data_IF_040878616299
#
_entry.id   IF_040878616299
#
_cell.length_a   1.000
_cell.length_b   1.000
_cell.length_c   1.000
_cell.angle_alpha   90.00
_cell.angle_beta   90.00
_cell.angle_gamma   90.00
#
_symmetry.space_group_name_H-M   'P 1'
#
loop_
_entity.id
_entity.type
_entity.pdbx_description
1 polymer ?
#
# COMPACT_ATOMS: atom_id res chain seq x y z
N UNK A 1 -34.35 -31.02 -10.03
CA UNK A 1 -33.65 -29.94 -10.62
C UNK A 1 -32.09 -29.79 -10.68
N UNK A 2 -31.31 -29.43 -11.53
CA UNK A 2 -30.21 -29.55 -11.09
C UNK A 2 -29.58 -29.09 -10.42
N UNK A 3 -28.22 -29.27 -9.27
CA UNK A 3 -28.10 -28.57 -8.25
C UNK A 3 -27.43 -27.07 -9.02
N UNK A 4 -27.21 -25.92 -8.48
CA UNK A 4 -27.05 -25.06 -8.89
C UNK A 4 -26.86 -23.82 -8.21
N UNK A 5 -25.89 -22.92 -8.08
CA UNK A 5 -25.31 -21.93 -7.23
C UNK A 5 -25.45 -19.83 -8.14
N UNK A 6 -26.06 -19.33 -7.20
CA UNK A 6 -26.34 -17.97 -7.72
C UNK A 6 -24.98 -17.37 -7.63
N UNK A 7 -24.93 -16.12 -8.50
CA UNK A 7 -23.38 -15.24 -8.52
C UNK A 7 -23.81 -14.23 -7.23
N UNK A 8 -22.70 -14.19 -6.20
CA UNK A 8 -22.27 -13.00 -5.53
C UNK A 8 -21.84 -12.02 -5.81
N UNK A 9 -21.70 -11.01 -5.35
CA UNK A 9 -21.97 -9.40 -4.98
C UNK A 9 -20.27 -9.87 -4.48
N UNK A 10 -18.93 -9.11 -5.15
CA UNK A 10 -17.87 -9.26 -4.68
C UNK A 10 -17.03 -7.29 -4.57
N UNK A 11 -16.46 -7.39 -2.95
CA UNK A 11 -16.03 -6.26 -2.97
C UNK A 11 -14.48 -6.38 -2.55
N UNK A 12 -13.73 -5.86 -3.47
CA UNK A 12 -12.69 -5.37 -3.49
C UNK A 12 -11.71 -4.84 -2.74
N UNK A 13 -10.68 -4.96 -2.04
CA UNK A 13 -9.75 -4.32 -1.25
C UNK A 13 -8.85 -3.16 -1.66
N UNK A 14 -9.42 -2.08 -0.66
CA UNK A 14 -8.85 -0.47 -1.66
C UNK A 14 -7.43 -0.35 -1.25
N UNK A 15 -6.92 -1.09 -0.08
CA UNK A 15 -5.49 -0.49 0.26
C UNK A 15 -4.49 -1.75 0.37
N UNK A 16 -3.90 -1.79 -0.08
CA UNK A 16 -2.65 -3.08 -0.73
C UNK A 16 -2.40 -3.86 0.63
N UNK A 17 -2.41 -4.97 0.53
CA UNK A 17 -2.31 -6.06 1.54
C UNK A 17 -3.52 -6.16 2.70
N UNK A 18 -4.38 -4.97 2.98
CA UNK A 18 -5.71 -5.08 3.58
C UNK A 18 -6.45 -6.02 3.70
N UNK A 19 -7.28 -6.92 4.73
CA UNK A 19 -8.53 -8.15 4.71
C UNK A 19 -9.58 -7.26 4.65
N UNK A 20 -10.31 -6.47 3.62
CA UNK A 20 -11.27 -5.00 3.68
C UNK A 20 -12.62 -6.02 2.65
N UNK A 21 -11.73 -7.03 1.46
CA UNK A 21 -12.87 -7.76 0.36
C UNK A 21 -13.80 -8.45 0.87
N UNK A 22 -14.90 -8.49 0.40
CA UNK A 22 -15.70 -9.26 0.72
C UNK A 22 -16.83 -10.06 -0.77
N UNK A 23 -17.10 -11.50 -0.66
CA UNK A 23 -18.23 -11.82 -1.07
C UNK A 23 -19.18 -12.08 -0.29
N UNK A 24 -20.52 -11.55 -0.89
CA UNK A 24 -21.73 -11.66 -0.51
C UNK A 24 -21.83 -13.17 -0.64
N UNK A 25 -23.47 -13.70 0.22
CA UNK A 25 -24.35 -14.45 0.59
C UNK A 25 -24.38 -15.50 -1.18
N UNK A 26 -24.19 -16.64 -1.44
CA UNK A 26 -24.47 -17.71 -2.55
C UNK A 26 -25.78 -18.31 -2.01
N UNK A 27 -26.66 -18.74 -2.80
CA UNK A 27 -27.89 -19.41 -2.76
C UNK A 27 -27.80 -20.74 -3.36
N UNK A 28 -27.67 -21.80 -3.03
CA UNK A 28 -28.03 -22.97 -3.38
C UNK A 28 -29.30 -23.28 -3.77
N UNK A 29 -29.80 -24.08 -4.88
CA UNK A 29 -31.04 -24.18 -5.58
C UNK A 29 -30.62 -25.80 -6.18
N UNK A 30 -32.05 -26.51 -6.60
CA UNK A 30 -32.09 -27.65 -6.44
C UNK A 30 -30.92 -28.90 -6.13
N UNK A 31 -30.51 -29.58 -6.95
CA UNK A 31 -30.08 -30.73 -6.29
C UNK A 31 -31.09 -31.76 -5.18
N UNK A 32 -30.31 -32.72 -4.50
CA UNK A 32 -30.95 -33.77 -3.24
C UNK A 32 -30.28 -32.84 -2.10
N UNK A 33 -30.86 -32.15 -0.86
CA UNK A 33 -30.14 -32.31 0.28
C UNK A 33 -30.10 -33.53 1.42
N UNK A 34 -28.74 -33.27 1.96
CA UNK A 34 -28.50 -32.12 2.49
C UNK A 34 -27.03 -31.93 1.52
N UNK A 35 -26.47 -30.91 2.38
CA UNK A 35 -25.73 -30.28 0.91
C UNK A 35 -24.25 -29.98 1.72
N UNK A 36 -23.05 -30.21 0.87
CA UNK A 36 -22.00 -30.11 2.02
C UNK A 36 -21.25 -29.16 0.89
N UNK A 37 -20.83 -27.98 1.94
CA UNK A 37 -19.93 -26.67 1.08
C UNK A 37 -18.87 -26.27 1.92
N UNK A 38 -17.65 -26.33 0.79
CA UNK A 38 -16.44 -26.40 0.98
C UNK A 38 -15.97 -24.79 0.02
N UNK A 39 -15.41 -23.68 0.96
CA UNK A 39 -14.56 -22.69 0.15
C UNK A 39 -13.10 -22.90 0.63
N UNK A 40 -12.51 -22.94 -0.78
CA UNK A 40 -11.10 -22.55 -1.25
C UNK A 40 -10.72 -21.35 -1.18
N UNK A 41 -9.19 -21.35 -1.31
CA UNK A 41 -8.92 -19.73 -1.45
C UNK A 41 -7.72 -20.41 -2.13
N UNK A 42 -7.13 -19.85 -3.22
CA UNK A 42 -5.69 -19.79 -3.82
C UNK A 42 -4.94 -18.21 -3.82
N UNK A 43 -3.76 -18.14 -4.03
CA UNK A 43 -2.70 -17.27 -4.30
C UNK A 43 -3.13 -16.09 -3.14
N UNK A 44 -2.31 -16.17 -2.08
CA UNK A 44 -2.54 -14.75 -1.14
C UNK A 44 -3.83 -14.82 0.16
N UNK A 45 -4.75 -15.40 -0.67
CA UNK A 45 -5.83 -15.61 0.31
C UNK A 45 -5.66 -16.21 1.57
N UNK A 46 -6.54 -15.91 2.83
CA UNK A 46 -6.88 -16.50 3.93
C UNK A 46 -7.39 -17.76 3.57
N UNK A 47 -7.43 -18.88 4.32
CA UNK A 47 -8.36 -20.21 4.54
C UNK A 47 -9.36 -19.42 4.65
N UNK A 48 -10.88 -19.82 4.45
CA UNK A 48 -11.97 -19.87 4.98
C UNK A 48 -12.32 -20.98 5.54
N UNK A 49 -12.57 -21.22 6.86
CA UNK A 49 -12.82 -21.91 7.49
C UNK A 49 -14.56 -22.20 8.06
N UNK A 50 -15.51 -21.79 7.72
CA UNK A 50 -17.09 -21.69 7.55
C UNK A 50 -17.27 -22.78 6.15
N UNK A 51 -18.12 -23.80 6.48
CA UNK A 51 -18.68 -24.19 5.44
C UNK A 51 -20.31 -23.92 5.43
N UNK A 52 -20.67 -22.81 5.05
CA UNK A 52 -21.85 -22.22 5.07
C UNK A 52 -21.49 -21.13 3.41
N UNK A 53 -22.96 -20.96 3.09
CA UNK A 53 -22.88 -20.78 1.87
C UNK A 53 -22.85 -19.02 2.10
N UNK A 54 -23.13 -18.38 3.16
CA UNK A 54 -23.21 -17.00 3.82
C UNK A 54 -21.98 -16.33 3.23
N UNK A 55 -21.93 -14.41 3.46
CA UNK A 55 -21.72 -13.92 3.21
C UNK A 55 -19.88 -14.21 3.69
N UNK A 56 -19.04 -13.78 3.23
CA UNK A 56 -17.58 -13.85 3.73
C UNK A 56 -17.20 -12.54 3.28
N UNK A 57 -16.01 -12.06 4.73
CA UNK A 57 -15.72 -11.04 4.96
C UNK A 57 -14.40 -11.03 5.48
N UNK A 58 -13.39 -10.07 5.58
CA UNK A 58 -12.00 -10.23 6.05
C UNK A 58 -11.63 -10.12 4.84
N UNK A 59 -11.29 -10.55 3.51
CA UNK A 59 -10.95 -11.02 2.53
C UNK A 59 -9.80 -10.16 1.90
N UNK A 60 -8.50 -11.20 1.77
CA UNK A 60 -7.05 -10.26 1.10
C UNK A 60 -7.82 -10.42 -0.27
N UNK A 61 -6.89 -9.82 -1.04
CA UNK A 61 -7.15 -9.69 -2.75
C UNK A 61 -6.36 -11.43 -3.09
N UNK A 62 -7.22 -12.24 -4.02
CA UNK A 62 -7.11 -12.83 -4.11
C UNK A 62 -8.48 -14.17 -5.21
N UNK A 63 -8.25 -15.28 -5.39
CA UNK A 63 -9.21 -15.97 -5.63
C UNK A 63 -9.69 -17.28 -4.98
N UNK A 64 -11.06 -17.17 -4.83
CA UNK A 64 -11.98 -17.84 -3.78
C UNK A 64 -13.46 -18.85 -4.42
N UNK A 65 -13.55 -19.86 -4.20
CA UNK A 65 -14.15 -21.09 -4.83
C UNK A 65 -15.07 -21.43 -3.88
N UNK A 66 -16.12 -21.36 -4.14
CA UNK A 66 -17.32 -22.35 -3.46
C UNK A 66 -17.67 -23.23 -4.07
N UNK A 67 -17.64 -24.83 -3.51
CA UNK A 67 -17.75 -26.35 -3.98
C UNK A 67 -18.63 -26.61 -3.14
N UNK A 68 -19.94 -26.89 -3.64
CA UNK A 68 -21.34 -27.28 -3.07
C UNK A 68 -21.22 -28.92 -3.74
N UNK A 69 -21.39 -29.95 -2.83
CA UNK A 69 -21.44 -31.73 -2.67
C UNK A 69 -23.19 -31.83 -2.15
N UNK A 70 -23.92 -32.19 -3.61
CA UNK A 70 -25.30 -32.85 -2.63
C UNK A 70 -25.09 -33.99 -2.04
N UNK A 71 -26.17 -34.67 -1.48
CA UNK A 71 -26.08 -35.70 -1.35
C UNK A 71 -26.13 -37.04 -1.99
N UNK A 72 -26.06 -37.09 -3.13
CA UNK A 72 -25.63 -37.62 -4.47
C UNK A 72 -24.74 -37.55 -4.99
N UNK A 73 -24.34 -37.30 -4.44
CA UNK A 73 -22.75 -36.86 -5.35
C UNK A 73 -22.53 -36.05 -6.27
N UNK A 74 -23.38 -35.23 -6.74
CA UNK A 74 -24.03 -34.00 -7.92
C UNK A 74 -22.53 -33.24 -6.85
N UNK A 75 -22.08 -32.12 -8.18
CA UNK A 75 -20.87 -31.65 -7.84
C UNK A 75 -21.22 -30.11 -8.12
N UNK A 76 -21.28 -28.91 -7.81
CA UNK A 76 -20.93 -27.65 -8.51
C UNK A 76 -20.50 -26.81 -8.03
N UNK A 77 -19.86 -25.74 -8.61
CA UNK A 77 -18.54 -24.39 -7.79
C UNK A 77 -18.68 -23.03 -8.84
N UNK A 78 -18.66 -22.35 -7.77
CA UNK A 78 -18.06 -20.75 -8.46
C UNK A 78 -16.71 -20.30 -7.83
N UNK A 79 -16.55 -19.53 -8.49
CA UNK A 79 -14.82 -18.99 -8.67
C UNK A 79 -15.71 -16.99 -8.36
N UNK A 80 -14.55 -16.50 -7.29
CA UNK A 80 -15.05 -15.31 -6.91
C UNK A 80 -13.45 -14.83 -6.99
N UNK A 81 -13.11 -13.55 -7.82
CA UNK A 81 -12.02 -12.81 -8.06
C UNK A 81 -12.08 -11.81 -6.81
N UNK A 82 -11.47 -11.75 -5.80
CA UNK A 82 -11.19 -10.21 -4.73
C UNK A 82 -9.36 -9.89 -5.52
N UNK A 83 -9.51 -8.63 -5.91
CA UNK A 83 -8.66 -7.31 -6.24
C UNK A 83 -8.43 -6.61 -5.44
N UNK A 84 -7.06 -6.08 -5.63
CA UNK A 84 -6.67 -4.95 -4.63
C UNK A 84 -6.05 -3.82 -5.59
N UNK A 85 -5.66 -2.72 -5.50
CA UNK A 85 -5.14 -1.90 -5.59
C UNK A 85 -3.63 -1.88 -5.78
N UNK A 86 -2.59 -1.46 -6.22
CA UNK A 86 -1.11 -1.41 -6.08
C UNK A 86 -0.86 -0.73 -4.81
N UNK A 87 0.06 -1.29 -4.32
CA UNK A 87 1.02 -0.35 -2.91
C UNK A 87 1.26 0.70 -3.51
N UNK A 88 0.98 1.51 -2.64
CA UNK A 88 1.53 3.13 -2.75
C UNK A 88 3.55 3.10 -2.57
N UNK A 89 4.01 3.66 -3.61
CA UNK A 89 5.43 3.64 -3.26
C UNK A 89 5.84 5.00 -3.63
N UNK A 90 7.13 5.42 -2.95
CA UNK A 90 7.88 6.69 -3.15
C UNK A 90 9.28 6.49 -3.64
N UNK A 91 9.73 6.72 -4.95
CA UNK A 91 10.97 6.90 -5.25
C UNK A 91 11.49 8.24 -5.00
N UNK A 92 12.14 8.25 -4.13
CA UNK A 92 12.82 9.41 -3.51
C UNK A 92 13.00 10.36 -4.63
N UNK A 93 13.73 11.54 -4.50
CA UNK A 93 14.91 12.39 -5.56
C UNK A 93 16.11 12.63 -4.93
N UNK A 94 16.76 13.56 -5.47
CA UNK A 94 17.78 13.61 -4.90
C UNK A 94 17.93 14.93 -4.22
N UNK A 95 19.14 14.23 -2.77
CA UNK A 95 19.57 15.94 -2.11
C UNK A 95 20.46 16.57 -2.59
N UNK A 96 20.33 17.85 -3.04
CA UNK A 96 21.29 18.81 -3.88
C UNK A 96 21.82 19.82 -2.87
N UNK A 97 23.16 20.01 -2.47
CA UNK A 97 23.19 21.25 -1.63
C UNK A 97 24.07 22.36 -2.32
N UNK A 98 23.49 23.55 -2.26
CA UNK A 98 23.71 24.54 -2.83
C UNK A 98 24.76 25.41 -1.69
N UNK A 99 25.89 25.63 -2.37
CA UNK A 99 26.10 26.74 -0.83
C UNK A 99 27.01 28.31 -1.77
N UNK A 100 26.18 28.78 -1.20
CA UNK A 100 25.95 30.29 -1.87
C UNK A 100 26.66 31.65 -0.80
N UNK A 101 27.63 32.25 -0.89
CA UNK A 101 28.75 33.09 0.20
C UNK A 101 28.27 32.63 1.30
N UNK A 102 28.90 31.22 1.92
CA UNK A 102 28.44 30.91 3.18
C UNK A 102 27.56 30.18 3.58
N UNK A 103 26.50 30.45 2.81
CA UNK A 103 24.96 30.55 3.08
C UNK A 103 24.87 28.46 2.33
N UNK A 104 24.70 27.53 3.41
CA UNK A 104 24.00 26.00 2.89
C UNK A 104 22.79 25.98 2.65
N UNK A 105 22.40 25.53 1.68
CA UNK A 105 20.79 25.60 1.52
C UNK A 105 21.40 24.32 0.69
N UNK A 106 19.82 23.05 0.91
CA UNK A 106 19.13 21.96 0.21
C UNK A 106 18.43 22.28 -0.71
N UNK A 107 18.04 21.13 -1.98
CA UNK A 107 17.23 21.09 -2.68
C UNK A 107 17.06 19.91 -2.67
N UNK A 108 16.07 19.26 -2.81
CA UNK A 108 15.28 18.09 -2.65
C UNK A 108 14.53 17.97 -4.00
N UNK A 109 15.10 17.47 -4.86
CA UNK A 109 14.67 17.06 -6.43
C UNK A 109 13.01 16.30 -6.32
N UNK A 110 12.28 16.54 -7.23
CA UNK A 110 10.81 15.60 -6.98
C UNK A 110 10.94 14.73 -6.73
N UNK A 111 9.99 13.78 -6.18
CA UNK A 111 10.36 12.21 -5.76
C UNK A 111 9.17 11.68 -6.41
N UNK A 112 8.52 10.80 -7.67
CA UNK A 112 7.87 9.81 -8.02
C UNK A 112 7.11 9.72 -7.10
N UNK A 113 5.83 9.15 -7.18
CA UNK A 113 4.76 8.23 -6.47
C UNK A 113 4.30 7.25 -7.60
N UNK A 114 3.93 6.67 -7.23
CA UNK A 114 3.46 5.11 -8.17
C UNK A 114 2.35 4.51 -7.07
N UNK A 115 1.38 3.76 -7.73
CA UNK A 115 0.30 2.89 -7.21
C UNK A 115 -0.64 3.54 -6.11
N UNK A 116 -1.62 3.24 -5.00
CA UNK A 116 -2.26 3.15 -4.22
C UNK A 116 -3.67 3.72 -5.48
N UNK A 117 -4.48 4.31 -5.35
CA UNK A 117 -5.54 4.64 -5.58
C UNK A 117 -6.36 5.85 -5.31
N UNK A 118 -6.66 7.12 -6.85
CA UNK A 118 -6.77 7.96 -7.44
C UNK A 118 -6.02 8.93 -6.63
N UNK A 119 -6.08 10.32 -6.44
CA UNK A 119 -5.06 11.52 -6.14
C UNK A 119 -4.25 11.56 -5.03
N UNK A 120 -2.74 12.19 -5.15
CA UNK A 120 -2.24 11.59 -3.81
C UNK A 120 -2.25 13.41 -3.48
N UNK A 121 -2.31 13.41 -1.94
CA UNK A 121 -1.87 14.36 -0.95
C UNK A 121 -0.61 14.21 -0.65
N UNK A 122 0.05 15.35 -0.69
CA UNK A 122 1.58 15.42 -0.28
C UNK A 122 1.79 16.21 0.69
N UNK A 123 2.52 15.93 1.83
CA UNK A 123 3.32 17.42 2.75
C UNK A 123 4.24 16.67 3.15
N UNK A 124 4.98 17.30 4.36
CA UNK A 124 6.49 17.67 4.65
C UNK A 124 6.06 17.61 5.62
N UNK A 125 7.05 17.28 6.56
CA UNK A 125 7.49 17.59 8.37
C UNK A 125 8.95 17.91 8.02
N UNK A 126 9.20 18.58 9.06
CA UNK A 126 10.80 18.74 9.29
C UNK A 126 10.59 18.35 11.03
N UNK A 127 11.19 17.77 11.31
CA UNK A 127 11.33 16.92 13.27
C UNK A 127 9.74 16.93 13.90
N UNK A 128 8.93 16.54 13.11
CA UNK A 128 7.54 16.25 13.12
C UNK A 128 6.72 17.14 12.95
N UNK A 129 7.50 18.62 12.82
CA UNK A 129 6.78 19.82 12.76
C UNK A 129 6.30 20.35 11.21
N UNK A 130 4.92 20.08 10.87
CA UNK A 130 4.40 20.81 9.44
C UNK A 130 5.29 21.72 8.84
N UNK A 131 5.26 21.85 7.73
CA UNK A 131 6.33 22.67 6.37
C UNK A 131 5.82 22.83 5.69
N UNK A 132 5.12 24.22 5.57
CA UNK A 132 4.58 25.36 4.21
C UNK A 132 5.37 24.98 2.96
N UNK A 133 4.78 24.19 2.35
CA UNK A 133 5.05 24.06 0.49
C UNK A 133 4.32 22.82 -0.20
N UNK A 134 3.26 23.31 -0.88
CA UNK A 134 3.17 22.07 -1.70
C UNK A 134 3.65 21.33 -2.86
N UNK A 135 4.81 22.06 -3.63
CA UNK A 135 5.21 21.58 -4.63
C UNK A 135 5.97 20.31 -4.64
N UNK A 136 4.68 19.31 -5.94
CA UNK A 136 5.05 17.68 -5.88
C UNK A 136 6.28 16.80 -5.50
N UNK A 137 6.30 16.78 -4.65
CA UNK A 137 7.29 15.82 -4.14
C UNK A 137 8.80 16.54 -4.27
N UNK A 138 8.87 17.71 -4.27
CA UNK A 138 10.06 18.52 -4.90
C UNK A 138 10.10 19.94 -3.24
N UNK A 139 11.39 20.39 -2.87
CA UNK A 139 11.60 20.79 -1.59
C UNK A 139 12.90 21.64 -1.98
N UNK A 140 12.85 23.15 -1.67
CA UNK A 140 14.02 23.98 -1.83
C UNK A 140 14.23 24.85 -0.49
N UNK A 141 15.85 25.17 -0.69
CA UNK A 141 16.01 26.51 0.52
C UNK A 141 15.78 25.83 1.69
N UNK A 142 16.63 23.87 1.93
CA UNK A 142 16.33 23.18 3.46
C UNK A 142 17.53 23.90 3.89
N UNK A 143 17.77 24.15 5.34
CA UNK A 143 18.85 23.60 6.10
C UNK A 143 19.25 22.29 6.64
N UNK A 144 20.47 22.22 7.18
CA UNK A 144 20.28 21.00 7.72
C UNK A 144 19.34 20.23 9.03
N UNK A 145 19.32 19.17 8.79
CA UNK A 145 18.07 18.36 9.28
C UNK A 145 17.55 17.62 8.86
N UNK A 146 16.59 16.69 9.41
CA UNK A 146 15.64 15.62 8.66
C UNK A 146 14.51 16.31 8.47
N UNK A 147 13.76 16.03 6.95
CA UNK A 147 13.04 16.61 6.27
C UNK A 147 12.12 14.94 5.88
N UNK A 148 10.85 14.85 6.64
CA UNK A 148 9.71 13.89 5.77
C UNK A 148 9.06 13.89 4.93
N UNK A 149 9.06 13.81 3.55
CA UNK A 149 7.85 13.12 2.93
C UNK A 149 7.12 12.65 3.59
N UNK A 150 5.92 12.69 3.42
CA UNK A 150 4.30 11.94 3.81
C UNK A 150 3.50 12.23 2.42
N UNK A 151 3.09 11.02 1.81
CA UNK A 151 2.35 10.71 0.84
C UNK A 151 1.16 10.04 1.30
N UNK A 152 -0.66 10.54 0.79
CA UNK A 152 -1.71 9.82 1.07
C UNK A 152 -2.19 9.58 -0.25
N UNK A 153 -3.05 8.56 -0.43
CA UNK A 153 -4.16 7.95 -1.59
C UNK A 153 -4.58 8.74 -1.28
N UNK A 154 -5.97 8.44 -2.46
CA UNK A 154 -7.86 8.88 -2.10
C UNK A 154 -8.43 7.54 -1.25
N UNK A 155 -7.59 6.54 -1.44
CA UNK A 155 -8.32 5.18 -0.43
C UNK A 155 -7.64 5.03 1.12
N UNK A 156 -6.75 6.32 1.49
CA UNK A 156 -6.37 5.81 2.89
C UNK A 156 -4.87 5.49 3.08
N UNK A 157 -4.39 4.63 1.49
CA UNK A 157 -3.06 4.02 1.98
C UNK A 157 -1.90 5.59 2.00
N UNK A 158 -0.94 5.40 3.05
CA UNK A 158 -0.21 6.22 3.26
C UNK A 158 1.53 5.40 2.93
N UNK A 159 2.44 6.22 2.52
CA UNK A 159 3.97 6.36 3.35
C UNK A 159 4.91 7.52 3.13
N UNK A 160 6.18 7.06 3.35
CA UNK A 160 6.67 8.25 3.87
C UNK A 160 8.10 7.83 3.76
N UNK A 161 8.78 8.88 2.98
CA UNK A 161 10.57 8.74 2.83
C UNK A 161 11.10 9.74 3.91
N UNK A 162 11.79 9.83 4.34
CA UNK A 162 13.15 10.67 4.99
C UNK A 162 14.12 11.10 4.57
N UNK A 163 14.42 12.42 4.14
CA UNK A 163 15.25 13.03 3.73
C UNK A 163 16.21 13.69 4.71
N UNK A 164 17.55 13.37 4.75
CA UNK A 164 18.62 13.61 5.58
C UNK A 164 19.36 14.87 4.60
N UNK A 165 19.31 16.19 5.16
CA UNK A 165 19.91 17.22 4.75
C UNK A 165 21.60 17.10 5.47
N UNK A 166 22.90 16.73 5.44
CA UNK A 166 23.79 16.86 6.26
C UNK A 166 24.13 18.14 6.36
N UNK A 167 25.27 18.41 7.92
CA UNK A 167 25.80 19.34 8.22
C UNK A 167 27.35 19.63 7.67
N UNK A 168 27.50 20.55 7.11
CA UNK A 168 29.05 20.97 6.10
C UNK A 168 29.25 20.83 7.46
N UNK A 169 30.57 19.77 7.73
CA UNK A 169 31.84 20.38 8.20
C UNK A 169 32.39 20.97 7.58
N UNK A 170 33.04 21.95 8.15
CA UNK A 170 34.39 23.16 7.26
C UNK A 170 34.96 22.41 7.32
N UNK A 171 36.26 22.06 6.24
CA UNK A 171 37.45 21.25 5.85
C UNK A 171 37.91 22.70 6.52
N UNK A 172 38.73 22.79 7.17
CA UNK A 172 39.89 23.25 7.55
C UNK A 172 40.94 23.02 6.88
N UNK A 173 41.13 23.80 5.49
CA UNK A 173 42.66 23.57 4.77
C UNK A 173 43.13 24.60 5.82
N UNK A 174 43.68 23.73 6.63
CA UNK A 174 45.23 24.82 6.84
C UNK A 174 45.49 25.41 6.09
N UNK A 175 45.71 26.85 6.32
CA UNK A 175 46.33 27.87 5.26
C UNK A 175 48.04 27.50 4.98
N UNK A 176 48.26 26.85 6.34
CA UNK A 176 50.09 26.64 7.15
C UNK A 176 50.02 24.84 6.97
N UNK A 177 51.02 24.76 5.94
CA UNK A 177 51.17 23.14 6.34
C UNK A 177 51.87 22.85 6.98
N UNK A 178 51.37 22.82 8.43
CA UNK A 178 52.15 21.95 9.33
C UNK A 178 50.80 20.92 9.87
N UNK A 179 51.01 19.41 9.41
CA UNK A 179 50.79 18.24 10.20
C UNK A 179 51.35 18.36 11.37
N UNK A 180 50.53 18.85 12.84
CA UNK A 180 51.11 18.43 13.64
C UNK A 180 50.26 17.79 14.34
N UNK A 181 50.55 16.00 13.95
CA UNK A 181 50.17 15.47 14.79
C UNK A 181 50.03 15.19 16.56
N UNK A 182 49.19 15.63 17.47
CA UNK A 182 49.03 14.70 18.68
C UNK A 182 47.32 14.63 18.67
#
# INVERSE_FOLDING_TARGET
>A
MALALSTATVTNVNIYGQSTGTIGTTTVSGGTGPYTIVWTSSSGATPITTQTADAKTLLKAGTYRITVTDSVAATTFRDYVVTQNPALVITPGSVHIEAKHGDYRANISASTVTGGNGTYTISWTSTGTAISDTTAGAKTGLRHGKYTLHVADGAGATASHVFTVPVKRRMYHSPDGHDTRK
#
